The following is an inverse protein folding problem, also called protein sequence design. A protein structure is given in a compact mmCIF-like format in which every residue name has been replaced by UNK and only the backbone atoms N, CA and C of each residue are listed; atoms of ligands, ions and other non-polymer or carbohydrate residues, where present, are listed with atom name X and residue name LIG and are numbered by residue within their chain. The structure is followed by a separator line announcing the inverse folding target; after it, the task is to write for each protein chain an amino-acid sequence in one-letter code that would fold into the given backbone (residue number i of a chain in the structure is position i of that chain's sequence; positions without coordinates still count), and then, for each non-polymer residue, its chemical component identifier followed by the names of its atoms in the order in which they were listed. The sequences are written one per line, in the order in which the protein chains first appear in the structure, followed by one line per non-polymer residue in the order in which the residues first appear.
data_IF_526116400653
#
_entry.id   IF_526116400653
#
_cell.length_a   1.000
_cell.length_b   1.000
_cell.length_c   1.000
_cell.angle_alpha   90.00
_cell.angle_beta   90.00
_cell.angle_gamma   90.00
#
_symmetry.space_group_name_H-M   'P 1'
#
loop_
_entity.id
_entity.type
_entity.pdbx_description
1 polymer ?
#
# COMPACT_ATOMS: atom_id res chain seq x y z
N UNK A 1 31.62 -61.72 15.30
CA UNK A 1 30.83 -60.65 15.93
C UNK A 1 32.19 -59.36 16.23
N UNK A 2 33.08 -59.47 15.35
CA UNK A 2 33.98 -57.88 15.24
C UNK A 2 33.72 -56.79 13.68
N UNK A 3 33.35 -58.38 12.59
CA UNK A 3 33.03 -57.43 11.52
C UNK A 3 31.52 -56.94 11.61
N UNK A 4 30.83 -57.35 12.41
CA UNK A 4 29.09 -56.11 12.77
C UNK A 4 29.85 -54.81 13.65
N UNK A 5 31.00 -54.94 14.74
CA UNK A 5 31.24 -53.87 14.98
C UNK A 5 32.23 -52.75 14.57
N UNK A 6 32.76 -53.39 13.25
CA UNK A 6 33.35 -52.30 12.33
C UNK A 6 32.53 -51.76 11.44
N UNK A 7 31.45 -52.53 10.92
CA UNK A 7 30.29 -51.72 9.95
C UNK A 7 29.24 -51.32 10.40
N UNK A 8 29.15 -51.13 11.87
CA UNK A 8 28.41 -50.07 12.94
C UNK A 8 29.65 -48.90 12.82
N UNK A 9 30.70 -49.26 13.01
CA UNK A 9 31.64 -48.37 13.27
C UNK A 9 31.80 -47.18 12.27
N UNK A 10 31.90 -48.16 10.80
CA UNK A 10 32.00 -47.38 9.56
C UNK A 10 30.55 -46.17 9.16
N UNK A 11 29.51 -46.88 9.82
CA UNK A 11 27.97 -46.40 9.82
C UNK A 11 28.10 -45.06 10.14
N UNK A 12 28.47 -45.33 11.95
CA UNK A 12 28.52 -44.18 12.76
C UNK A 12 29.53 -42.87 11.52
N UNK A 13 30.41 -43.06 11.11
CA UNK A 13 31.41 -41.82 10.70
C UNK A 13 31.06 -41.59 9.48
N UNK A 14 30.09 -42.54 8.66
CA UNK A 14 29.22 -42.11 7.70
C UNK A 14 28.26 -40.97 7.81
N UNK A 15 28.18 -41.34 8.78
CA UNK A 15 26.91 -40.06 9.22
C UNK A 15 27.11 -39.00 9.98
N UNK A 16 28.32 -38.81 10.48
CA UNK A 16 28.99 -38.08 11.08
C UNK A 16 29.41 -36.98 9.89
N UNK A 17 29.85 -37.88 8.68
CA UNK A 17 30.79 -37.06 8.13
C UNK A 17 29.51 -35.95 7.10
N UNK A 18 28.55 -36.42 6.35
CA UNK A 18 26.92 -36.45 6.30
C UNK A 18 26.37 -35.45 6.88
N UNK A 19 26.77 -35.42 8.13
CA UNK A 19 25.83 -34.22 9.24
C UNK A 19 26.92 -33.03 9.08
N UNK A 20 27.88 -33.18 8.92
CA UNK A 20 29.07 -32.06 8.90
C UNK A 20 29.12 -31.60 7.56
N UNK A 21 28.88 -32.50 6.78
CA UNK A 21 28.47 -32.03 4.90
C UNK A 21 27.44 -30.89 4.53
N UNK A 22 26.05 -31.78 5.54
CA UNK A 22 25.15 -30.40 5.47
C UNK A 22 25.43 -29.57 6.45
N UNK A 23 25.36 -29.13 7.48
CA UNK A 23 26.32 -28.29 8.55
C UNK A 23 26.93 -27.19 7.58
N UNK A 24 27.95 -28.28 6.61
CA UNK A 24 28.82 -26.99 6.00
C UNK A 24 28.21 -26.39 4.91
N UNK A 25 26.76 -26.83 4.48
CA UNK A 25 25.88 -26.51 2.47
C UNK A 25 24.93 -25.33 3.67
N UNK A 26 24.80 -25.48 5.01
CA UNK A 26 24.16 -24.42 5.51
C UNK A 26 24.29 -23.70 5.59
N UNK A 27 25.65 -23.05 5.64
CA UNK A 27 26.74 -22.31 5.95
C UNK A 27 27.46 -21.44 4.71
N UNK A 28 26.53 -22.03 3.57
CA UNK A 28 26.78 -21.47 2.03
C UNK A 28 26.40 -20.05 1.69
N UNK A 29 26.93 -19.18 1.51
CA UNK A 29 27.01 -17.59 1.88
C UNK A 29 25.83 -16.97 0.98
N UNK A 30 24.68 -18.32 0.00
CA UNK A 30 24.05 -17.67 -0.85
C UNK A 30 22.95 -18.41 0.63
N UNK A 31 23.28 -18.83 1.45
CA UNK A 31 21.89 -19.18 2.29
C UNK A 31 21.88 -18.19 3.64
N UNK A 32 23.20 -17.48 3.58
CA UNK A 32 23.07 -16.29 4.59
C UNK A 32 22.96 -14.98 3.76
N UNK A 33 23.19 -14.58 2.29
CA UNK A 33 22.75 -13.81 1.79
C UNK A 33 21.13 -13.83 1.57
N UNK A 34 20.59 -14.94 1.59
CA UNK A 34 19.02 -15.18 1.26
C UNK A 34 18.61 -14.32 2.61
N UNK A 35 19.30 -15.00 3.70
CA UNK A 35 18.02 -14.41 5.34
C UNK A 35 18.47 -13.31 5.36
N UNK A 36 19.60 -13.03 4.84
CA UNK A 36 19.88 -10.83 5.35
C UNK A 36 18.75 -10.44 4.35
N UNK A 37 18.56 -10.92 2.99
CA UNK A 37 17.41 -10.23 1.91
C UNK A 37 16.52 -10.10 2.90
N UNK A 38 16.01 -11.41 3.36
CA UNK A 38 14.36 -11.30 4.36
C UNK A 38 14.52 -10.72 5.07
N UNK A 39 15.50 -10.70 5.65
CA UNK A 39 15.65 -10.19 7.29
C UNK A 39 15.51 -8.24 6.52
N UNK A 40 16.18 -8.03 5.40
CA UNK A 40 16.08 -6.53 5.24
C UNK A 40 14.88 -6.32 4.72
N UNK A 41 13.91 -7.16 4.00
CA UNK A 41 12.46 -6.70 3.78
C UNK A 41 11.64 -7.03 4.91
N UNK A 42 11.55 -7.71 5.56
CA UNK A 42 10.91 -7.78 7.10
C UNK A 42 11.00 -6.59 7.53
N UNK A 43 12.80 -5.69 7.42
CA UNK A 43 12.51 -4.65 8.05
C UNK A 43 12.28 -3.37 7.23
N UNK A 44 12.11 -3.18 5.85
CA UNK A 44 11.83 -2.53 5.24
C UNK A 44 9.93 -2.27 5.38
N UNK A 45 9.48 -3.71 5.30
CA UNK A 45 7.63 -3.78 5.50
C UNK A 45 7.47 -3.21 6.91
N UNK A 46 7.83 -3.79 7.51
CA UNK A 46 7.78 -2.90 9.11
C UNK A 46 8.04 -1.58 9.27
N UNK A 47 8.78 -0.52 8.40
CA UNK A 47 9.09 0.33 8.81
C UNK A 47 7.97 0.96 7.29
N UNK A 48 7.53 0.59 6.29
CA UNK A 48 6.36 0.86 5.81
C UNK A 48 4.90 0.90 6.70
N UNK A 49 5.01 -0.27 7.26
CA UNK A 49 3.98 -0.87 8.36
C UNK A 49 3.69 0.50 8.93
N UNK A 50 4.70 0.71 9.81
CA UNK A 50 5.00 1.69 10.67
C UNK A 50 4.54 3.33 10.62
N UNK A 51 4.99 4.07 9.15
CA UNK A 51 4.20 5.09 8.67
C UNK A 51 3.05 5.43 8.28
N UNK A 52 2.82 4.17 7.51
CA UNK A 52 1.24 4.57 7.24
C UNK A 52 0.32 4.35 8.37
N UNK A 53 0.75 3.62 9.42
CA UNK A 53 -0.10 3.36 10.79
C UNK A 53 -0.33 4.81 11.43
N UNK A 54 1.10 5.41 11.45
CA UNK A 54 1.06 6.69 12.02
C UNK A 54 0.50 8.25 11.10
N UNK A 55 0.29 7.81 9.48
CA UNK A 55 -0.50 8.34 8.41
C UNK A 55 -1.63 8.74 9.07
N UNK A 56 -2.13 7.17 9.35
CA UNK A 56 -3.85 7.05 9.62
C UNK A 56 -4.21 7.41 11.05
N UNK A 57 -3.24 7.62 11.69
CA UNK A 57 -3.45 8.36 13.17
C UNK A 57 -3.92 9.58 12.87
N UNK A 58 -3.05 9.90 12.30
CA UNK A 58 -2.68 11.57 11.81
C UNK A 58 -4.09 12.00 11.51
N UNK A 59 -4.54 11.17 10.27
CA UNK A 59 -5.56 11.52 9.38
C UNK A 59 -6.97 11.32 9.96
N UNK A 60 -7.08 10.26 10.84
CA UNK A 60 -8.15 9.76 11.53
C UNK A 60 -8.40 11.13 12.68
N UNK A 61 -7.45 11.27 13.29
CA UNK A 61 -7.59 12.44 14.22
C UNK A 61 -7.85 13.72 13.46
N UNK A 62 -7.89 14.02 12.46
CA UNK A 62 -8.02 15.10 11.67
C UNK A 62 -9.66 15.35 11.14
N UNK A 63 -9.71 13.90 10.38
CA UNK A 63 -11.17 13.47 9.65
C UNK A 63 -12.05 12.31 10.14
N UNK A 64 -12.25 11.99 11.14
CA UNK A 64 -12.73 11.26 11.63
C UNK A 64 -14.57 12.07 12.28
N UNK A 65 -14.15 12.90 12.72
CA UNK A 65 -15.00 13.45 12.90
C UNK A 65 -16.44 13.70 12.10
N UNK A 66 -17.35 13.35 12.53
CA UNK A 66 -18.93 12.87 11.16
C UNK A 66 -19.20 13.86 10.39
N UNK A 67 -19.26 15.40 10.84
CA UNK A 67 -19.14 16.73 9.40
C UNK A 67 -18.02 16.33 8.83
N UNK A 68 -16.33 16.42 8.88
CA UNK A 68 -15.22 16.35 8.39
C UNK A 68 -15.50 15.19 7.22
N UNK A 69 -15.90 14.26 7.92
CA UNK A 69 -16.03 12.72 7.08
C UNK A 69 -17.07 12.84 6.19
N UNK A 70 -18.51 13.77 6.36
CA UNK A 70 -19.23 13.47 5.25
C UNK A 70 -19.00 14.16 4.15
N UNK A 71 -18.11 15.57 4.39
CA UNK A 71 -17.93 16.63 3.89
C UNK A 71 -16.34 15.85 2.60
N UNK A 72 -15.18 14.89 3.10
CA UNK A 72 -14.72 14.51 1.94
C UNK A 72 -15.49 13.10 1.51
N UNK A 73 -16.48 12.34 1.57
CA UNK A 73 -16.94 12.32 0.94
C UNK A 73 -17.85 12.68 -0.09
N UNK A 74 -18.47 13.40 -0.03
CA UNK A 74 -18.94 14.93 -0.63
C UNK A 74 -18.63 15.37 -1.73
N UNK A 75 -16.79 15.68 -1.46
CA UNK A 75 -15.88 16.13 -2.41
C UNK A 75 -15.38 14.68 -3.69
N UNK A 76 -15.79 13.33 -2.70
CA UNK A 76 -14.73 12.18 -3.80
C UNK A 76 -16.43 11.95 -4.61
N UNK A 77 -17.66 12.07 -3.90
CA UNK A 77 -18.99 11.70 -5.24
C UNK A 77 -18.93 13.05 -6.02
N UNK A 78 -18.20 14.28 -5.77
CA UNK A 78 -18.06 15.21 -6.71
C UNK A 78 -17.38 14.43 -8.06
N UNK A 79 -16.23 13.88 -7.71
CA UNK A 79 -15.32 13.77 -8.40
C UNK A 79 -15.38 12.30 -9.11
N UNK A 80 -16.58 11.54 -8.65
CA UNK A 80 -16.91 10.36 -9.44
C UNK A 80 -18.43 10.60 -9.89
N UNK A 81 -18.37 11.28 -11.56
CA UNK A 81 -19.41 11.37 -12.23
C UNK A 81 -19.84 10.32 -12.45
N UNK A 82 -19.46 9.07 -12.62
CA UNK A 82 -19.75 7.99 -13.25
C UNK A 82 -20.45 7.47 -12.34
N UNK A 83 -20.53 7.50 -11.07
CA UNK A 83 -20.72 7.15 -9.35
C UNK A 83 -20.13 5.61 -9.64
N UNK A 84 -18.91 5.26 -10.21
CA UNK A 84 -17.93 4.14 -9.81
C UNK A 84 -17.88 3.79 -8.67
N UNK A 85 -18.07 4.46 -7.53
CA UNK A 85 -17.54 4.58 -6.23
C UNK A 85 -16.35 4.56 -5.77
N UNK A 86 -15.63 4.93 -6.64
CA UNK A 86 -14.00 4.60 -7.04
C UNK A 86 -13.84 6.13 -6.71
N UNK A 87 -12.38 6.21 -6.34
CA UNK A 87 -11.59 7.57 -6.46
C UNK A 87 -10.31 7.44 -6.63
N UNK A 88 -9.51 8.55 -7.50
CA UNK A 88 -7.89 8.39 -7.30
C UNK A 88 -7.62 9.07 -6.77
N UNK A 89 -5.86 8.79 -6.88
CA UNK A 89 -5.43 9.79 -6.21
C UNK A 89 -5.26 10.94 -5.93
N UNK A 90 -4.92 11.97 -7.13
CA UNK A 90 -4.98 13.11 -7.29
C UNK A 90 -6.61 13.70 -6.41
N UNK A 91 -7.65 13.01 -6.96
CA UNK A 91 -9.46 13.66 -6.43
C UNK A 91 -8.90 13.06 -4.88
N UNK A 92 -8.53 12.19 -4.18
CA UNK A 92 -8.03 12.03 -2.70
C UNK A 92 -7.16 13.01 -2.45
N UNK A 93 -6.33 13.24 -2.42
CA UNK A 93 -5.30 14.23 -1.99
C UNK A 93 -5.73 15.64 -2.42
N UNK A 94 -6.24 16.17 -3.57
CA UNK A 94 -6.92 17.41 -3.34
C UNK A 94 -8.65 17.97 -2.51
N UNK A 95 -9.12 16.10 -2.25
CA UNK A 95 -10.78 16.63 -1.58
C UNK A 95 -9.72 16.55 -0.06
N UNK A 96 -8.68 15.97 0.59
CA UNK A 96 -7.87 16.46 1.87
C UNK A 96 -8.21 17.89 2.07
N UNK A 97 -6.92 18.42 0.85
CA UNK A 97 -6.65 20.18 0.99
C UNK A 97 -8.03 21.20 0.99
N UNK A 98 -8.94 20.45 0.72
CA UNK A 98 -10.23 21.16 0.25
C UNK A 98 -11.06 21.36 1.79
N UNK A 99 -10.92 19.81 2.11
CA UNK A 99 -11.85 19.92 3.58
C UNK A 99 -10.84 20.33 4.75
N UNK A 100 -9.54 20.15 4.49
CA UNK A 100 -8.46 20.77 5.32
C UNK A 100 -8.58 22.11 5.85
N UNK A 101 -8.48 22.98 4.17
CA UNK A 101 -8.93 24.53 4.44
C UNK A 101 -10.15 24.90 4.75
N UNK A 102 -10.81 24.15 4.38
CA UNK A 102 -12.53 24.24 4.88
C UNK A 102 -12.81 24.34 6.53
N UNK A 103 -12.45 23.55 7.04
CA UNK A 103 -12.03 23.29 8.91
C UNK A 103 -11.19 23.79 9.31
N UNK A 104 -10.17 24.82 9.02
CA UNK A 104 -8.50 25.09 9.48
C UNK A 104 -7.99 23.85 10.09
N UNK A 105 -7.87 23.02 9.16
CA UNK A 105 -6.97 21.60 9.89
C UNK A 105 -5.54 22.03 9.45
N UNK A 106 -4.69 22.16 10.26
CA UNK A 106 -3.38 21.82 9.84
C UNK A 106 -3.15 20.03 9.93
N UNK A 107 -3.14 19.87 8.28
CA UNK A 107 -2.82 18.45 7.97
C UNK A 107 -1.46 18.44 7.35
N UNK A 108 -0.51 17.12 7.80
CA UNK A 108 0.49 17.26 7.75
C UNK A 108 0.81 16.94 6.29
N UNK A 109 1.16 17.44 4.75
CA UNK A 109 1.52 16.97 3.38
C UNK A 109 2.34 15.62 3.31
N UNK A 110 3.02 15.16 4.46
CA UNK A 110 3.86 13.76 4.81
C UNK A 110 2.70 12.73 4.80
N UNK A 111 2.17 12.69 5.92
CA UNK A 111 1.44 12.15 6.13
C UNK A 111 0.17 12.08 4.94
N UNK A 112 -0.36 12.92 4.10
CA UNK A 112 -0.92 12.69 2.77
C UNK A 112 -0.63 12.26 1.98
N UNK A 113 0.81 12.02 1.78
CA UNK A 113 1.37 11.88 0.52
C UNK A 113 1.83 10.07 0.79
N UNK A 114 2.18 10.01 2.14
CA UNK A 114 2.08 8.85 2.49
C UNK A 114 1.21 7.93 2.11
N UNK A 115 -0.14 8.41 2.81
CA UNK A 115 -1.51 7.71 2.44
C UNK A 115 -1.87 7.64 1.33
N UNK A 116 -1.64 8.39 0.06
CA UNK A 116 -1.71 8.62 -1.42
C UNK A 116 -0.82 7.56 -2.12
N UNK A 117 0.27 7.27 -1.78
CA UNK A 117 1.13 6.24 -2.16
C UNK A 117 1.03 4.96 -1.89
N UNK A 118 0.61 4.63 -0.64
CA UNK A 118 0.25 3.37 -0.15
C UNK A 118 -1.21 3.00 -0.64
N UNK A 119 -2.09 3.37 -0.63
CA UNK A 119 -3.39 3.30 -1.74
C UNK A 119 -3.61 3.69 -2.93
N UNK A 120 -2.52 4.18 -3.27
CA UNK A 120 -2.85 4.33 -4.92
C UNK A 120 -1.23 4.10 -5.81
N UNK A 121 -1.12 3.07 -5.70
CA UNK A 121 0.10 2.49 -5.83
C UNK A 121 0.58 2.82 -7.87
N UNK A 122 -0.29 3.06 -8.71
CA UNK A 122 -0.08 3.21 -9.58
C UNK A 122 -0.73 4.76 -10.04
N UNK A 123 -0.26 5.66 -10.99
CA UNK A 123 -1.23 6.29 -11.45
C UNK A 123 -2.44 6.58 -11.97
N UNK A 124 -3.31 6.00 -12.58
CA UNK A 124 -4.05 4.95 -12.88
C UNK A 124 -4.99 4.13 -11.66
N UNK A 125 -4.50 4.20 -10.39
CA UNK A 125 -4.97 3.19 -9.46
C UNK A 125 -6.23 3.96 -8.95
N UNK A 126 -7.79 2.81 -8.94
CA UNK A 126 -8.76 3.86 -8.24
C UNK A 126 -9.20 3.23 -7.38
N UNK A 127 -9.70 3.58 -5.48
CA UNK A 127 -9.87 2.70 -4.50
C UNK A 127 -11.50 3.07 -4.42
N UNK A 128 -12.45 2.29 -4.08
CA UNK A 128 -13.34 2.29 -3.14
C UNK A 128 -13.31 3.06 -2.06
N UNK A 129 -14.15 4.74 -2.45
CA UNK A 129 -14.02 5.60 -1.38
C UNK A 129 -14.21 5.69 -0.05
N UNK A 130 -15.38 4.36 0.14
CA UNK A 130 -16.72 4.49 1.52
C UNK A 130 -15.56 3.04 2.10
N UNK A 131 -14.95 2.49 1.80
CA UNK A 131 -14.12 1.38 2.16
C UNK A 131 -12.90 1.83 2.67
N UNK A 132 -12.06 2.86 1.68
CA UNK A 132 -11.05 3.69 2.10
C UNK A 132 -11.35 4.86 3.23
N UNK A 133 -12.62 5.53 2.90
CA UNK A 133 -12.50 5.74 4.60
C UNK A 133 -12.76 5.15 6.06
N UNK A 134 -13.14 4.15 5.59
CA UNK A 134 -13.65 3.22 6.73
C UNK A 134 -12.02 2.70 7.05
N UNK A 135 -11.66 1.98 6.28
CA UNK A 135 -10.17 1.44 6.71
C UNK A 135 -9.45 2.73 7.43
N UNK A 136 -9.43 3.43 6.69
CA UNK A 136 -7.97 4.71 7.35
C UNK A 136 -8.72 5.29 8.60
N UNK A 137 -10.11 5.92 8.94
CA UNK A 137 -10.99 6.40 10.10
C UNK A 137 -10.81 5.18 11.24
N UNK A 138 -10.87 3.85 10.80
CA UNK A 138 -10.95 3.03 11.75
C UNK A 138 -9.44 2.52 12.45
N UNK A 139 -8.64 2.96 11.60
CA UNK A 139 -6.86 2.84 11.66
C UNK A 139 -6.78 1.50 11.30
N UNK A 140 -7.38 0.34 10.87
CA UNK A 140 -7.50 -0.89 10.42
C UNK A 140 -6.45 -1.25 9.26
N UNK A 141 -4.94 -1.87 9.76
CA UNK A 141 -4.19 -1.47 9.02
C UNK A 141 -4.47 -3.21 8.34
N UNK A 142 -4.87 -4.08 8.59
CA UNK A 142 -5.55 -5.19 7.93
C UNK A 142 -6.20 -5.35 7.16
N UNK A 143 -6.95 -4.60 7.02
CA UNK A 143 -8.46 -4.02 5.89
C UNK A 143 -7.35 -3.21 4.75
N UNK A 144 -6.15 -2.15 5.21
CA UNK A 144 -5.91 -1.34 4.33
C UNK A 144 -4.83 -2.20 3.78
N UNK A 145 -4.19 -3.40 3.86
CA UNK A 145 -3.49 -4.63 3.12
C UNK A 145 -4.13 -5.36 2.31
N UNK A 146 -5.38 -5.92 2.75
CA UNK A 146 -6.63 -6.17 1.87
C UNK A 146 -6.92 -5.24 0.75
N UNK A 147 -7.17 -4.25 0.96
CA UNK A 147 -7.41 -2.94 0.01
C UNK A 147 -6.33 -2.74 -0.94
N UNK A 148 -4.81 -2.71 -0.59
CA UNK A 148 -3.66 -2.05 -1.38
C UNK A 148 -3.85 -3.54 -2.45
N UNK A 149 -3.90 -5.33 -1.69
CA UNK A 149 -3.65 -5.39 -2.49
C UNK A 149 -4.81 -6.25 -3.73
N UNK A 150 -6.19 -5.65 -3.33
CA UNK A 150 -7.19 -5.50 -4.45
C UNK A 150 -7.03 -4.58 -5.49
N UNK A 151 -6.27 -3.59 -5.37
CA UNK A 151 -6.12 -2.31 -6.04
C UNK A 151 -4.81 -3.16 -6.88
N UNK A 152 -3.61 -3.46 -6.23
CA UNK A 152 -2.55 -4.20 -7.11
C UNK A 152 -3.51 -4.84 -8.36
N UNK A 153 -4.54 -5.86 -8.34
CA UNK A 153 -4.88 -6.93 -8.89
C UNK A 153 -5.92 -6.21 -9.83
N UNK A 154 -6.25 -5.09 -9.61
CA UNK A 154 -7.92 -4.08 -10.20
C UNK A 154 -6.77 -3.65 -11.23
N UNK A 155 -5.28 -3.27 -11.10
CA UNK A 155 -4.20 -2.85 -12.15
C UNK A 155 -4.12 -3.38 -13.48
N UNK A 156 -3.61 -4.51 -12.55
CA UNK A 156 -2.76 -5.88 -13.41
C UNK A 156 -3.85 -5.46 -14.72
N UNK A 157 -5.37 -6.24 -14.59
CA UNK A 157 -6.85 -5.93 -15.07
C UNK A 157 -7.06 -5.41 -16.03
N UNK A 158 -6.17 -3.78 -15.97
CA UNK A 158 -6.35 -2.31 -16.35
C UNK A 158 -5.66 -1.97 -17.36
N UNK A 159 -3.79 -2.58 -17.30
CA UNK A 159 -2.78 -2.27 -18.37
C UNK A 159 -3.41 -2.57 -19.67
N UNK A 160 -4.13 -3.99 -19.82
CA UNK A 160 -4.86 -4.29 -20.58
C UNK A 160 -5.81 -3.29 -21.87
N UNK A 161 -6.22 -2.40 -20.98
CA UNK A 161 -7.17 -1.59 -21.09
C UNK A 161 -7.13 0.03 -21.79
N UNK A 162 -6.22 0.53 -21.42
CA UNK A 162 -6.14 2.31 -21.76
C UNK A 162 -5.75 2.57 -23.33
N UNK A 163 -6.56 2.85 -24.18
CA UNK A 163 -7.11 3.95 -25.02
C UNK A 163 -6.36 5.05 -24.20
N UNK A 164 -6.20 6.04 -24.46
CA UNK A 164 -5.97 7.56 -24.49
C UNK A 164 -6.93 8.53 -23.86
N UNK A 165 -6.07 8.77 -22.13
CA UNK A 165 -6.50 9.51 -21.75
C UNK A 165 -6.74 10.95 -22.29
N UNK A 166 -7.93 11.79 -22.00
CA UNK A 166 -8.36 12.66 -22.99
C UNK A 166 -8.86 13.65 -21.74
N UNK A 167 -7.90 15.05 -21.86
CA UNK A 167 -7.74 15.53 -20.47
C UNK A 167 -8.21 17.15 -20.79
N UNK A 168 -9.11 16.94 -21.85
CA UNK A 168 -9.61 18.15 -22.40
C UNK A 168 -10.81 18.44 -21.08
N UNK A 169 -11.38 18.15 -20.41
CA UNK A 169 -12.78 18.06 -19.66
C UNK A 169 -12.30 18.92 -17.82
N UNK A 170 -11.25 19.20 -17.83
CA UNK A 170 -11.14 20.40 -16.71
C UNK A 170 -12.43 21.08 -16.81
N UNK A 171 -13.25 21.10 -15.97
CA UNK A 171 -14.64 21.89 -15.95
C UNK A 171 -14.36 22.63 -14.38
N UNK A 172 -14.67 24.26 -14.84
CA UNK A 172 -14.01 25.71 -13.55
C UNK A 172 -15.60 25.01 -12.89
N UNK A 173 -16.09 25.53 -11.37
CA UNK A 173 -16.86 25.11 -11.05
C UNK A 173 -17.98 26.47 -10.50
N UNK A 174 -17.31 27.16 -11.35
CA UNK A 174 -17.94 28.69 -11.46
C UNK A 174 -19.14 28.87 -12.75
N UNK A 175 -19.47 27.91 -13.73
CA UNK A 175 -19.93 28.58 -14.87
C UNK A 175 -20.01 29.09 -15.94
N UNK A 176 -18.78 29.60 -15.79
CA UNK A 176 -17.73 30.31 -16.95
C UNK A 176 -17.22 29.57 -17.77
N UNK A 177 -17.14 29.14 -18.78
CA UNK A 177 -16.47 28.59 -19.88
C UNK A 177 -15.40 29.56 -19.56
N UNK A 178 -13.89 29.10 -19.72
CA UNK A 178 -12.93 30.22 -20.29
C UNK A 178 -12.80 30.00 -21.63
N UNK A 179 -13.23 30.69 -22.14
CA UNK A 179 -13.18 30.79 -23.99
C UNK A 179 -12.00 31.38 -24.13
N UNK A 180 -11.46 31.68 -24.11
CA UNK A 180 -10.31 32.37 -24.45
C UNK A 180 -9.09 32.68 -23.43
N UNK A 181 -8.18 31.81 -23.99
CA UNK A 181 -6.57 31.83 -23.88
C UNK A 181 -6.32 30.89 -25.32
N UNK A 182 -5.74 32.57 -25.46
CA UNK A 182 -4.66 32.59 -26.60
C UNK A 182 -2.90 32.31 -26.65
#
# INVERSE_FOLDING_TARGET
SRDDAVAAAAAAELAQSKALYDLAQSKTLKHHLRQVNDRGRLAAERGERRTVVEAMCAFSSAFARMQRKKMLRKHFMAFDTRKTGKVGRKMFEHSIDEVAAEFFIDFDERDKGVLGDYFFPSHGSAVDYDQLLATICLRDFRRAQALRAQVLEDDDTREHLFIKNDLSRQRDFGGTLNLFKA
#
